data_IF_054668472362
#
_entry.id   IF_054668472362
#
_cell.length_a   1.000
_cell.length_b   1.000
_cell.length_c   1.000
_cell.angle_alpha   90.00
_cell.angle_beta   90.00
_cell.angle_gamma   90.00
#
_symmetry.space_group_name_H-M   'P 1'
#
loop_
_entity.id
_entity.type
_entity.pdbx_description
1 polymer ?
#
# COMPACT_ATOMS: atom_id res chain seq x y z
N UNK A 1 3.38 -2.47 15.23
CA UNK A 1 2.83 -2.10 13.52
C UNK A 1 1.61 -2.00 13.27
N UNK A 2 1.35 -1.55 12.37
CA UNK A 2 -0.03 -1.10 11.77
C UNK A 2 -0.74 -2.18 11.68
N UNK A 3 -1.90 -2.19 13.12
CA UNK A 3 -2.71 -3.50 13.35
C UNK A 3 -3.55 -3.56 11.78
N UNK A 4 -2.87 -4.55 11.29
CA UNK A 4 -4.07 -4.60 10.47
C UNK A 4 -5.52 -5.38 10.51
N UNK A 5 -5.52 -6.27 11.21
CA UNK A 5 -6.75 -7.18 12.06
C UNK A 5 -6.61 -6.79 13.59
N UNK A 6 -7.77 -6.60 13.80
CA UNK A 6 -8.44 -6.36 15.17
C UNK A 6 -9.40 -7.83 14.59
N UNK A 7 -9.20 -9.06 16.36
CA UNK A 7 -10.15 -10.24 16.08
C UNK A 7 -10.72 -10.57 14.78
N UNK A 8 -9.42 -10.67 13.96
CA UNK A 8 -9.44 -11.13 12.39
C UNK A 8 -10.20 -10.82 11.53
N UNK A 9 -10.47 -9.51 11.85
CA UNK A 9 -11.43 -8.50 10.94
C UNK A 9 -10.37 -6.91 10.37
N UNK A 10 -10.08 -6.94 9.28
CA UNK A 10 -9.43 -5.72 8.94
C UNK A 10 -9.87 -4.01 9.64
N UNK A 11 -8.93 -3.16 10.39
CA UNK A 11 -9.24 -2.18 11.32
C UNK A 11 -9.93 -1.26 10.37
N UNK A 12 -10.83 -0.52 10.68
CA UNK A 12 -11.25 0.59 9.83
C UNK A 12 -9.97 1.74 9.66
N UNK A 13 -9.80 1.66 10.99
CA UNK A 13 -8.34 2.60 11.08
C UNK A 13 -7.33 1.97 9.79
N UNK A 14 -7.08 0.93 9.51
CA UNK A 14 -5.89 0.47 8.82
C UNK A 14 -6.41 0.72 7.46
N UNK A 15 -7.90 1.05 7.25
CA UNK A 15 -8.54 1.13 6.02
C UNK A 15 -8.26 2.77 5.40
N UNK A 16 -8.28 3.62 6.29
CA UNK A 16 -8.42 5.20 6.10
C UNK A 16 -6.88 5.71 6.12
N UNK A 17 -5.98 4.90 6.36
CA UNK A 17 -4.39 4.73 6.17
C UNK A 17 -4.00 4.21 4.84
N UNK A 18 -4.55 3.35 3.98
CA UNK A 18 -4.42 2.92 3.21
C UNK A 18 -4.98 3.65 2.42
N UNK A 19 -5.91 4.14 2.65
CA UNK A 19 -6.79 5.34 1.13
C UNK A 19 -6.26 6.46 1.49
N UNK A 20 -5.41 7.07 2.84
CA UNK A 20 -4.46 8.50 3.19
C UNK A 20 -2.72 7.73 2.46
N UNK A 21 -2.66 6.91 2.20
CA UNK A 21 -1.24 6.33 1.41
C UNK A 21 -1.29 6.86 -0.30
N UNK A 22 -2.77 6.11 -0.56
CA UNK A 22 -2.79 6.26 -2.17
C UNK A 22 -3.17 7.19 -2.90
N UNK A 23 -3.96 8.58 -1.69
CA UNK A 23 -3.86 9.94 -2.43
C UNK A 23 -2.92 10.17 -2.44
N UNK A 24 -1.84 10.05 -1.14
CA UNK A 24 -0.42 10.54 -1.18
C UNK A 24 0.40 10.20 -2.20
N UNK A 25 0.66 8.63 -2.91
CA UNK A 25 1.43 8.74 -3.71
C UNK A 25 0.06 9.11 -5.03
N UNK A 26 -0.62 9.45 -5.18
CA UNK A 26 -1.35 9.97 -6.45
C UNK A 26 -0.69 11.55 -6.45
N UNK A 27 -0.62 11.69 -5.36
CA UNK A 27 -0.05 13.43 -5.18
C UNK A 27 1.25 13.55 -5.71
N UNK A 28 2.24 12.51 -5.00
CA UNK A 28 3.67 12.39 -5.63
C UNK A 28 4.01 11.91 -6.90
N UNK A 29 3.86 12.55 -7.82
CA UNK A 29 4.60 11.99 -8.97
C UNK A 29 5.41 11.19 -9.12
N UNK A 30 6.57 10.77 -8.26
CA UNK A 30 7.67 10.45 -8.25
C UNK A 30 7.09 9.06 -8.15
N UNK A 31 5.92 8.58 -7.48
CA UNK A 31 5.83 6.87 -7.15
C UNK A 31 5.12 6.80 -8.40
N UNK A 32 4.60 7.74 -8.97
CA UNK A 32 3.07 7.40 -10.22
C UNK A 32 4.21 7.62 -11.53
N UNK A 33 4.07 6.04 -12.29
CA UNK A 33 5.35 6.04 -13.82
C UNK A 33 3.90 7.05 -14.25
N UNK A 34 4.40 7.01 -15.52
CA UNK A 34 3.49 7.79 -16.74
C UNK A 34 2.54 7.35 -17.30
N UNK A 35 1.74 5.98 -16.66
CA UNK A 35 1.09 4.94 -17.03
C UNK A 35 -0.14 4.71 -15.98
N UNK A 36 0.15 5.13 -14.77
CA UNK A 36 -0.47 5.44 -13.10
C UNK A 36 -0.40 4.46 -12.86
N UNK A 37 0.63 3.43 -12.56
CA UNK A 37 0.86 2.67 -11.77
C UNK A 37 1.88 3.09 -10.42
N UNK A 38 1.60 2.50 -9.15
CA UNK A 38 2.07 3.14 -7.91
C UNK A 38 3.17 1.74 -7.83
N UNK A 39 4.21 1.88 -7.10
CA UNK A 39 4.94 1.10 -6.19
C UNK A 39 4.16 0.58 -5.09
N UNK A 40 4.16 -0.71 -5.34
CA UNK A 40 3.54 -1.54 -3.95
C UNK A 40 4.12 -1.81 -2.47
N UNK A 41 3.63 -1.69 -1.44
CA UNK A 41 4.43 -1.04 -0.11
C UNK A 41 4.05 -2.38 0.55
N UNK A 42 3.50 -3.35 -0.40
CA UNK A 42 3.14 -4.89 0.13
C UNK A 42 4.44 -5.98 0.75
N UNK A 43 4.39 -6.87 1.87
CA UNK A 43 5.15 -7.67 1.92
C UNK A 43 6.12 -8.19 1.07
N UNK A 44 7.59 -8.33 1.23
CA UNK A 44 8.47 -8.02 0.14
C UNK A 44 8.49 -9.28 -0.94
N UNK A 45 8.05 -10.43 -0.29
CA UNK A 45 7.93 -11.90 -0.98
C UNK A 45 6.87 -12.03 -2.24
N UNK A 46 5.92 -11.21 -1.88
CA UNK A 46 4.51 -10.86 -2.78
C UNK A 46 5.20 -10.12 -4.51
N UNK A 47 5.84 -9.12 -3.99
CA UNK A 47 5.40 -7.77 -5.33
C UNK A 47 7.22 -7.66 -5.79
N UNK A 48 8.55 -8.72 -5.57
CA UNK A 48 9.43 -8.89 -5.70
C UNK A 48 9.81 -8.59 -7.34
N UNK A 49 9.22 -9.27 -8.56
CA UNK A 49 9.71 -9.02 -9.65
C UNK A 49 8.52 -7.97 -10.35
N UNK A 50 7.29 -7.32 -9.89
CA UNK A 50 6.29 -6.03 -10.14
C UNK A 50 6.38 -5.55 -9.23
N UNK A 51 7.30 -4.55 -8.88
CA UNK A 51 6.75 -3.80 -7.95
C UNK A 51 5.97 -2.53 -8.05
N UNK A 52 5.17 -2.48 -9.63
CA UNK A 52 4.50 -1.20 -9.93
C UNK A 52 3.21 -2.21 -10.06
N UNK A 53 2.38 -1.31 -9.71
CA UNK A 53 0.44 -1.90 -9.89
C UNK A 53 -0.20 -0.78 -10.26
N UNK A 54 -1.82 -1.16 -10.65
CA UNK A 54 -2.61 0.08 -10.46
C UNK A 54 -2.65 0.47 -8.92
N UNK A 55 -3.59 1.34 -8.47
CA UNK A 55 -4.00 1.95 -7.57
C UNK A 55 -5.12 0.62 -7.02
N UNK A 56 -5.79 0.15 -7.55
CA UNK A 56 -6.79 -1.24 -6.70
C UNK A 56 -5.86 -2.17 -6.11
N UNK A 57 -5.18 -2.67 -7.69
CA UNK A 57 -4.18 -3.60 -7.11
C UNK A 57 -3.56 -3.47 -5.69
N UNK A 58 -2.69 -2.35 -5.51
CA UNK A 58 -2.28 -1.85 -4.33
C UNK A 58 -2.29 -2.20 -3.40
N UNK A 59 -3.97 -0.72 -3.59
CA UNK A 59 -4.90 -1.31 -1.82
C UNK A 59 -5.10 -2.31 -1.81
N UNK A 60 -5.72 -3.33 -2.61
CA UNK A 60 -5.53 -5.06 -2.14
C UNK A 60 -4.28 -5.76 -1.80
N UNK A 61 -3.44 -5.66 -2.38
CA UNK A 61 -2.48 -5.99 -1.67
C UNK A 61 -2.08 -5.57 -0.48
N UNK A 62 -2.27 -4.45 -0.25
CA UNK A 62 -1.81 -3.91 1.06
C UNK A 62 -3.08 -3.94 2.40
N UNK A 63 -4.32 -4.58 1.93
CA UNK A 63 -5.39 -5.02 2.70
C UNK A 63 -5.39 -6.17 2.96
N UNK A 64 -4.64 -7.12 1.83
CA UNK A 64 -4.51 -8.43 1.70
C UNK A 64 -2.81 -9.21 2.74
N UNK A 65 -1.83 -8.53 2.61
CA UNK A 65 -0.61 -9.00 2.92
C UNK A 65 0.05 -7.78 3.91
N UNK A 66 -0.67 -6.53 4.43
CA UNK A 66 -0.30 -5.36 5.19
C UNK A 66 0.91 -4.87 4.41
N UNK A 67 1.05 -4.00 4.89
CA UNK A 67 2.60 -2.53 4.74
C UNK A 67 3.93 -3.98 5.22
N UNK A 68 4.90 -3.83 4.36
CA UNK A 68 6.26 -4.27 5.01
C UNK A 68 6.69 -3.34 6.41
N UNK A 69 7.03 -4.24 7.09
CA UNK A 69 7.52 -4.18 8.62
C UNK A 69 8.56 -2.66 8.47
N UNK A 70 8.32 -1.75 9.21
CA UNK A 70 9.20 -0.68 8.67
C UNK A 70 8.69 0.62 7.54
N UNK A 71 7.90 0.42 7.22
CA UNK A 71 6.97 1.23 5.91
C UNK A 71 6.35 2.69 6.94
N UNK A 72 7.61 3.51 7.12
CA UNK A 72 7.12 4.34 7.69
C UNK A 72 6.70 6.27 7.40
N UNK A 73 7.52 5.85 6.43
CA UNK A 73 7.51 7.53 5.75
C UNK A 73 6.97 7.27 4.09
N UNK A 74 6.36 8.09 4.31
CA UNK A 74 5.93 8.60 2.47
C UNK A 74 6.76 9.42 2.04
N UNK A 75 7.41 9.00 1.08
CA UNK A 75 8.56 10.23 0.83
C UNK A 75 8.70 10.93 -0.58
#
# INVERSE_FOLDING_TARGET
MYNRLDNGFIQRKFVARVKDFIEFAKANCTTYNNEGMIKCPCHRNKCRLLPYFDVQTVEYHICRYGFIPGYYCWY
#
